data_IF_610238728213
#
_entry.id   IF_610238728213
#
_cell.length_a   1.000
_cell.length_b   1.000
_cell.length_c   1.000
_cell.angle_alpha   90.00
_cell.angle_beta   90.00
_cell.angle_gamma   90.00
#
_symmetry.space_group_name_H-M   'P 1'
#
loop_
_entity.id
_entity.type
_entity.pdbx_description
1 polymer ?
#
# COMPACT_ATOMS: atom_id res chain seq x y z
N UNK A 1 1.57 -6.53 50.85
CA UNK A 1 3.11 -6.83 51.11
C UNK A 1 3.42 -5.63 50.44
N UNK A 2 3.95 -5.03 51.36
CA UNK A 2 4.86 -3.73 50.58
C UNK A 2 6.18 -4.14 50.42
N UNK A 3 6.84 -4.03 48.71
CA UNK A 3 8.09 -3.77 48.41
C UNK A 3 9.41 -2.47 49.56
N UNK A 4 10.43 -2.78 49.11
CA UNK A 4 11.34 -1.79 49.90
C UNK A 4 11.72 -0.55 49.14
N UNK A 5 10.65 -0.28 48.10
CA UNK A 5 10.98 1.02 47.54
C UNK A 5 10.15 2.12 47.42
N UNK A 6 8.61 1.82 48.07
CA UNK A 6 7.63 2.90 48.15
C UNK A 6 6.04 2.13 47.34
N UNK A 7 5.17 3.24 47.06
CA UNK A 7 4.07 2.61 46.14
C UNK A 7 4.86 2.18 44.89
N UNK A 8 4.31 1.25 44.01
CA UNK A 8 4.30 1.17 42.86
C UNK A 8 3.21 1.70 42.01
N UNK A 9 3.46 2.57 40.92
CA UNK A 9 2.66 3.42 39.76
C UNK A 9 2.34 2.15 39.02
N UNK A 10 0.90 2.06 39.32
CA UNK A 10 0.27 1.32 38.47
C UNK A 10 0.40 1.77 36.61
N UNK A 11 0.92 1.50 36.13
CA UNK A 11 1.11 2.02 34.72
C UNK A 11 0.46 1.03 34.02
N UNK A 12 -0.58 1.38 33.37
CA UNK A 12 -1.67 1.44 32.51
C UNK A 12 -1.39 1.19 31.17
N UNK A 13 -0.63 -0.02 30.43
CA UNK A 13 0.01 0.05 29.19
C UNK A 13 -1.10 -0.09 27.90
N UNK A 14 -0.78 0.92 27.99
CA UNK A 14 -1.90 1.98 26.72
C UNK A 14 -1.69 1.29 25.23
N UNK A 15 -2.04 0.46 25.21
CA UNK A 15 -2.44 -0.42 23.75
C UNK A 15 -1.97 0.36 22.64
N UNK A 16 -0.60 0.15 22.19
CA UNK A 16 -0.20 1.53 20.77
C UNK A 16 -0.62 0.80 19.79
N UNK A 17 -1.56 0.99 19.24
CA UNK A 17 -2.56 0.72 17.77
C UNK A 17 -2.19 0.91 16.66
N UNK A 18 -1.29 0.31 16.16
CA UNK A 18 -0.55 0.27 15.05
C UNK A 18 -1.21 1.69 13.94
N UNK A 19 -0.67 2.09 13.10
CA UNK A 19 -0.73 2.75 12.30
C UNK A 19 -1.04 2.18 10.55
N UNK A 20 -2.37 2.09 10.41
CA UNK A 20 -2.52 2.00 9.02
C UNK A 20 -1.63 2.05 7.85
N UNK A 21 -0.61 2.06 7.45
CA UNK A 21 -0.24 2.25 6.38
C UNK A 21 -0.94 2.28 4.94
N UNK A 22 -1.09 3.60 4.69
CA UNK A 22 -1.45 4.22 3.33
C UNK A 22 -1.05 3.79 2.19
N UNK A 23 -1.95 3.17 1.14
CA UNK A 23 -0.85 2.92 -0.09
C UNK A 23 -0.48 3.79 -0.83
N UNK A 24 0.81 4.51 -1.46
CA UNK A 24 1.01 5.23 -2.38
C UNK A 24 1.88 4.82 -3.45
N UNK A 25 1.98 3.70 -3.79
CA UNK A 25 2.72 3.18 -5.15
C UNK A 25 2.99 3.67 -6.46
N UNK A 26 2.03 4.41 -7.20
CA UNK A 26 1.19 5.26 -8.22
C UNK A 26 2.51 5.75 -8.62
N UNK A 27 2.68 5.14 -10.20
CA UNK A 27 3.80 6.36 -10.73
C UNK A 27 3.58 7.59 -10.83
N UNK A 28 2.09 8.05 -10.76
CA UNK A 28 1.80 9.40 -10.99
C UNK A 28 0.64 9.40 -10.22
N UNK A 29 -0.04 10.58 -9.90
CA UNK A 29 -1.48 11.11 -9.13
C UNK A 29 -2.43 10.36 -9.70
N UNK A 30 -2.71 9.46 -8.97
CA UNK A 30 -4.33 9.14 -9.23
C UNK A 30 -5.04 9.96 -9.49
N UNK A 31 -6.09 10.09 -11.09
CA UNK A 31 -7.39 10.59 -11.29
C UNK A 31 -6.20 11.50 -12.82
N UNK A 32 -4.84 11.69 -12.78
CA UNK A 32 -4.59 12.77 -13.38
C UNK A 32 -4.53 11.92 -15.54
N UNK A 33 -5.34 10.71 -15.13
CA UNK A 33 -5.41 9.69 -16.12
C UNK A 33 -6.42 9.85 -17.19
N UNK A 34 -6.66 9.20 -17.94
CA UNK A 34 -8.55 8.91 -19.01
C UNK A 34 -9.58 8.61 -17.95
N UNK A 35 -10.41 9.40 -17.91
CA UNK A 35 -11.74 9.26 -17.24
C UNK A 35 -12.50 7.89 -17.36
N UNK A 36 -12.65 7.70 -16.43
CA UNK A 36 -13.24 6.03 -16.30
C UNK A 36 -12.60 4.70 -16.62
N UNK A 37 -11.55 5.18 -16.36
CA UNK A 37 -10.60 4.07 -16.67
C UNK A 37 -9.75 3.89 -14.73
N UNK A 38 -9.32 2.56 -14.64
CA UNK A 38 -8.45 2.48 -13.27
C UNK A 38 -7.35 1.93 -13.44
N UNK A 39 -6.59 1.76 -12.60
CA UNK A 39 -5.18 0.98 -12.22
C UNK A 39 -5.08 -0.43 -12.88
N UNK A 40 -6.68 -1.28 -12.12
CA UNK A 40 -6.72 -2.65 -12.73
C UNK A 40 -6.61 -2.90 -14.18
N UNK A 41 -6.90 -1.60 -15.09
CA UNK A 41 -6.84 -1.74 -16.49
C UNK A 41 -5.76 -1.37 -17.21
N UNK A 42 -4.89 -1.08 -16.40
CA UNK A 42 -3.62 -0.54 -16.83
C UNK A 42 -2.71 -1.49 -17.26
N UNK A 43 -1.96 -1.37 -18.43
CA UNK A 43 -0.93 -2.55 -19.41
C UNK A 43 -0.15 -2.87 -17.98
N UNK A 44 0.32 -1.97 -17.32
CA UNK A 44 1.73 -1.86 -16.44
C UNK A 44 1.07 -2.60 -14.84
N UNK A 45 -0.20 -3.33 -14.54
CA UNK A 45 -0.95 -3.60 -13.15
C UNK A 45 0.02 -4.80 -13.52
N UNK A 46 0.71 -5.06 -11.97
CA UNK A 46 1.02 -6.06 -11.75
C UNK A 46 0.63 -6.65 -10.27
N UNK A 47 0.27 -7.82 -10.02
CA UNK A 47 0.20 -8.66 -9.02
C UNK A 47 1.36 -9.47 -8.16
N UNK A 48 1.75 -8.93 -7.13
CA UNK A 48 3.20 -9.87 -6.55
C UNK A 48 2.65 -10.84 -5.53
N UNK A 49 2.65 -12.07 -5.65
CA UNK A 49 2.41 -13.13 -4.36
C UNK A 49 3.66 -12.97 -3.18
N UNK A 50 3.22 -13.15 -2.21
CA UNK A 50 3.84 -13.47 -1.22
C UNK A 50 3.74 -15.08 -0.73
N UNK A 51 4.70 -15.37 0.11
CA UNK A 51 5.13 -16.64 0.54
C UNK A 51 3.68 -17.05 1.48
N UNK A 52 3.40 -15.80 2.41
CA UNK A 52 1.92 -16.08 3.03
C UNK A 52 0.95 -16.17 2.32
N UNK A 53 0.45 -16.33 1.06
CA UNK A 53 -0.67 -16.62 -0.15
C UNK A 53 -1.10 -15.40 0.07
N UNK A 54 -0.94 -14.04 0.36
CA UNK A 54 -1.51 -12.29 -0.33
C UNK A 54 -1.20 -11.85 -1.19
N UNK A 55 -1.90 -11.11 -1.92
CA UNK A 55 -1.86 -10.36 -3.14
C UNK A 55 -1.15 -8.92 -3.02
N UNK A 56 0.08 -8.64 -3.47
CA UNK A 56 0.28 -7.09 -3.37
C UNK A 56 -0.25 -6.59 -5.01
N UNK A 57 -0.96 -5.77 -4.76
CA UNK A 57 -0.95 -4.59 -6.13
C UNK A 57 0.17 -3.78 -6.31
N UNK A 58 0.53 -3.68 -7.05
CA UNK A 58 1.92 -2.86 -7.32
C UNK A 58 1.78 -1.89 -8.71
N UNK A 59 2.47 -0.99 -9.24
CA UNK A 59 2.49 -0.46 -10.50
C UNK A 59 3.53 -1.01 -11.21
N UNK A 60 3.72 -1.87 -12.20
CA UNK A 60 5.03 -2.08 -13.01
C UNK A 60 6.16 -0.91 -12.79
N UNK A 61 5.91 0.46 -13.60
CA UNK A 61 6.27 1.38 -13.75
C UNK A 61 7.30 2.04 -12.34
N UNK A 62 6.51 1.32 -11.24
CA UNK A 62 7.43 1.83 -10.23
C UNK A 62 8.38 0.77 -9.61
N UNK A 63 8.67 -0.30 -10.17
CA UNK A 63 9.21 -1.77 -10.10
C UNK A 63 10.30 -1.38 -8.88
N UNK A 64 11.47 -0.51 -9.15
CA UNK A 64 12.49 0.29 -8.75
C UNK A 64 12.34 0.02 -7.30
N UNK A 65 11.36 1.11 -7.23
CA UNK A 65 10.79 1.16 -5.79
C UNK A 65 10.21 1.09 -4.88
N UNK A 66 9.52 -0.64 -5.15
CA UNK A 66 8.75 -1.68 -4.35
C UNK A 66 9.56 -2.27 -3.67
N UNK A 67 9.08 -1.68 -2.29
CA UNK A 67 9.48 -2.30 -0.86
C UNK A 67 8.44 -3.38 -0.99
N UNK A 68 8.74 -4.75 0.27
CA UNK A 68 8.14 -5.29 0.20
C UNK A 68 6.81 -5.23 1.42
N UNK A 69 6.52 -3.87 2.31
CA UNK A 69 5.47 -3.38 2.09
C UNK A 69 4.31 -2.65 2.04
N UNK A 70 3.33 -2.23 2.75
CA UNK A 70 2.00 -1.59 1.88
C UNK A 70 1.68 -0.53 1.20
N UNK A 71 3.32 0.43 1.97
CA UNK A 71 3.50 1.61 1.27
C UNK A 71 3.41 2.02 -0.08
N UNK A 72 4.27 0.87 -0.73
CA UNK A 72 4.38 0.70 -2.16
C UNK A 72 3.39 -0.49 -3.09
N UNK A 73 1.99 -0.96 -2.34
CA UNK A 73 1.24 -1.04 -3.13
C UNK A 73 0.39 0.17 -3.80
N UNK A 74 -0.71 -0.14 -4.79
CA UNK A 74 -1.57 0.72 -5.32
C UNK A 74 -3.25 -0.28 -5.25
N UNK A 75 -3.94 0.78 -4.81
CA UNK A 75 -5.42 0.58 -4.71
C UNK A 75 -5.45 0.31 -6.68
N UNK A 76 -6.55 -0.92 -6.51
CA UNK A 76 -6.85 -1.00 -7.93
C UNK A 76 -7.95 -0.43 -7.94
N UNK A 77 -8.80 -0.18 -7.32
CA UNK A 77 -9.72 0.90 -7.32
C UNK A 77 -9.51 2.46 -7.66
N UNK A 78 -7.99 3.07 -7.45
CA UNK A 78 -7.87 3.94 -8.05
C UNK A 78 -7.93 4.49 -9.37
N UNK A 79 -8.69 5.98 -9.54
CA UNK A 79 -8.89 6.45 -10.78
C UNK A 79 -6.96 5.78 -11.85
N UNK A 80 -6.99 5.84 -12.93
CA UNK A 80 -6.02 5.64 -13.84
C UNK A 80 -5.30 7.07 -13.77
N UNK A 81 -3.86 6.80 -13.97
CA UNK A 81 -2.63 8.07 -13.66
C UNK A 81 -2.43 8.46 -14.94
N UNK A 82 -1.74 9.40 -14.87
CA UNK A 82 -1.12 10.17 -16.57
C UNK A 82 -0.33 8.99 -17.29
N UNK A 83 -0.06 8.05 -16.62
CA UNK A 83 1.11 7.18 -17.27
C UNK A 83 0.50 5.29 -17.56
N UNK A 84 -1.12 5.66 -17.53
CA UNK A 84 -2.16 4.79 -18.18
C UNK A 84 -1.88 4.72 -19.32
N UNK A 85 -1.58 2.91 -19.67
CA UNK A 85 -1.31 2.23 -21.27
C UNK A 85 -2.67 1.00 -20.71
N UNK A 86 -2.95 0.84 -22.54
CA UNK A 86 -3.98 -0.26 -22.67
C UNK A 86 -3.07 -0.86 -24.08
N UNK A 87 -2.74 -2.18 -23.56
CA UNK A 87 -2.47 -3.09 -24.75
C UNK A 87 -3.46 -2.48 -25.89
N UNK A 88 -2.85 -1.77 -26.77
CA UNK A 88 -3.73 -1.58 -27.85
C UNK A 88 -2.60 -2.95 -28.96
N UNK A 89 -3.60 -3.81 -28.99
CA UNK A 89 -3.08 -5.56 -30.01
C UNK A 89 -3.55 -4.59 -30.60
N UNK A 90 -2.82 -4.42 -31.86
CA UNK A 90 -2.19 -4.29 -33.32
C UNK A 90 -2.48 -5.38 -33.90
#
# INVERSE_FOLDING_TARGET
>A
MKDLFGEIPVQTIEESKAKTTVPRGYASPPGSGPSGKTCRQCEHYIIRYTAAGYTKPKCGLNRAKWTNGRASDIKVSSPACSKFETEIKN
#
